data_IF_573403190080
#
_entry.id   IF_573403190080
#
_cell.length_a   1.000
_cell.length_b   1.000
_cell.length_c   1.000
_cell.angle_alpha   90.00
_cell.angle_beta   90.00
_cell.angle_gamma   90.00
#
_symmetry.space_group_name_H-M   'P 1'
#
loop_
_entity.id
_entity.type
_entity.pdbx_description
1 polymer ?
#
# COMPACT_ATOMS: atom_id res chain seq x y z
N UNK A 1 19.44 -16.20 -2.01
CA UNK A 1 20.05 -14.72 -1.87
C UNK A 1 19.25 -14.17 -1.65
N UNK A 2 19.26 -12.88 -1.00
CA UNK A 2 17.99 -12.07 -0.93
C UNK A 2 17.73 -10.82 -1.69
N UNK A 3 16.66 -10.54 -1.95
CA UNK A 3 16.66 -9.03 -3.34
C UNK A 3 15.22 -8.51 -2.89
N UNK A 4 14.99 -7.45 -3.60
CA UNK A 4 13.73 -6.88 -3.57
C UNK A 4 13.24 -6.61 -5.43
N UNK A 5 11.68 -6.83 -5.10
CA UNK A 5 10.86 -6.18 -6.38
C UNK A 5 10.82 -5.25 -6.73
N UNK A 6 11.03 -4.33 -7.46
CA UNK A 6 10.67 -2.56 -7.45
C UNK A 6 9.77 -3.04 -8.50
N UNK A 7 8.64 -2.31 -8.99
CA UNK A 7 7.43 -2.56 -10.04
C UNK A 7 7.21 -3.57 -10.77
N UNK A 8 7.09 -4.63 -10.28
CA UNK A 8 7.41 -6.07 -10.47
C UNK A 8 9.01 -6.46 -11.44
N UNK A 9 10.00 -5.70 -11.21
CA UNK A 9 11.74 -5.98 -11.84
C UNK A 9 12.16 -6.42 -10.67
N UNK A 10 12.47 -7.81 -10.67
CA UNK A 10 13.20 -8.13 -9.70
C UNK A 10 15.09 -7.57 -9.91
N UNK A 11 15.46 -7.07 -8.71
CA UNK A 11 16.72 -6.95 -8.59
C UNK A 11 17.82 -7.85 -8.89
N UNK A 12 17.62 -9.07 -8.48
CA UNK A 12 18.34 -10.39 -8.92
C UNK A 12 18.78 -10.39 -10.09
N UNK A 13 17.83 -10.11 -10.99
CA UNK A 13 17.98 -10.10 -12.80
C UNK A 13 18.83 -9.49 -13.35
N UNK A 14 19.06 -7.67 -12.57
CA UNK A 14 20.54 -7.33 -12.66
C UNK A 14 21.38 -7.36 -11.86
N UNK A 15 21.66 -8.78 -11.12
CA UNK A 15 22.57 -8.75 -10.31
C UNK A 15 22.88 -8.23 -8.86
N UNK A 16 21.72 -7.64 -8.72
CA UNK A 16 21.98 -6.96 -7.50
C UNK A 16 21.02 -7.60 -6.24
N UNK A 17 22.35 -7.86 -5.50
CA UNK A 17 22.02 -8.37 -4.60
C UNK A 17 21.37 -7.48 -3.11
N UNK A 18 21.04 -7.72 -1.89
CA UNK A 18 20.46 -7.28 -0.87
C UNK A 18 21.21 -7.63 0.28
N UNK A 19 21.78 -7.29 1.69
CA UNK A 19 22.67 -7.80 1.95
C UNK A 19 21.38 -8.35 3.04
N UNK A 20 22.03 -9.40 4.44
CA UNK A 20 21.48 -10.37 5.40
C UNK A 20 20.70 -9.26 6.41
N UNK A 21 20.95 -8.00 6.58
CA UNK A 21 20.38 -7.23 7.42
C UNK A 21 19.26 -6.51 6.74
N UNK A 22 18.18 -6.99 7.70
CA UNK A 22 16.75 -6.74 7.35
C UNK A 22 16.43 -5.25 7.85
N UNK A 23 15.55 -4.48 7.50
CA UNK A 23 15.04 -3.32 7.30
C UNK A 23 14.25 -2.89 8.07
N UNK A 24 13.83 -2.58 9.15
CA UNK A 24 12.72 -2.46 10.38
C UNK A 24 12.62 -0.53 10.85
N UNK A 25 12.63 0.16 9.24
CA UNK A 25 12.29 1.74 9.55
C UNK A 25 10.89 1.60 10.27
N UNK A 26 10.41 2.45 11.18
CA UNK A 26 9.08 2.84 11.15
C UNK A 26 8.99 4.10 10.65
N UNK A 27 7.54 4.28 10.42
CA UNK A 27 7.10 6.14 10.32
C UNK A 27 7.03 6.65 11.19
N UNK A 28 7.19 7.81 11.32
CA UNK A 28 6.38 8.78 12.33
C UNK A 28 5.34 9.30 11.98
N UNK A 29 4.46 9.32 13.40
CA UNK A 29 3.21 9.90 13.25
C UNK A 29 3.17 11.20 12.91
N UNK A 30 2.66 12.17 12.24
CA UNK A 30 2.78 13.35 12.09
C UNK A 30 1.70 14.01 13.73
N UNK A 31 2.66 15.23 14.24
CA UNK A 31 2.10 15.49 15.69
C UNK A 31 2.75 17.38 14.78
N UNK A 32 2.04 18.04 15.61
CA UNK A 32 2.21 19.60 16.24
C UNK A 32 2.06 19.50 17.43
N UNK A 33 2.91 19.98 18.27
CA UNK A 33 3.20 20.47 19.35
C UNK A 33 3.41 22.08 19.81
N UNK A 34 2.18 22.51 20.42
CA UNK A 34 1.74 24.02 20.26
C UNK A 34 2.45 23.57 22.21
N UNK A 35 3.09 24.58 22.42
CA UNK A 35 3.04 25.58 23.97
C UNK A 35 2.37 26.47 24.46
N UNK A 36 1.81 25.81 25.51
CA UNK A 36 0.57 27.15 26.29
C UNK A 36 0.73 27.37 27.73
N UNK A 37 0.76 29.10 27.63
CA UNK A 37 1.49 29.43 28.63
C UNK A 37 0.86 28.93 29.70
N UNK A 38 1.43 29.12 30.86
CA UNK A 38 1.15 28.52 32.43
C UNK A 38 0.95 27.29 32.31
N UNK A 39 0.71 26.06 31.26
CA UNK A 39 0.76 24.97 31.58
C UNK A 39 2.51 24.09 31.51
N UNK A 40 1.96 23.21 32.45
CA UNK A 40 3.48 22.36 32.01
C UNK A 40 3.37 21.35 31.17
N UNK A 41 4.28 21.49 30.16
CA UNK A 41 4.18 20.29 28.67
C UNK A 41 3.03 21.11 27.54
N UNK A 42 3.55 20.37 26.59
CA UNK A 42 3.02 20.40 25.70
C UNK A 42 1.36 20.21 24.98
N UNK A 43 1.00 21.27 24.32
CA UNK A 43 -0.19 20.35 23.83
C UNK A 43 -0.22 19.79 22.57
N UNK A 44 -0.59 18.22 22.57
CA UNK A 44 -0.07 17.69 21.29
C UNK A 44 -1.75 17.65 20.73
N UNK A 45 -0.92 18.11 19.38
CA UNK A 45 -2.41 17.75 17.78
C UNK A 45 -1.93 16.83 17.21
N UNK A 46 -2.76 15.85 17.10
CA UNK A 46 -1.86 14.23 16.58
C UNK A 46 -3.19 14.73 15.33
N UNK A 47 -2.64 14.05 13.90
CA UNK A 47 -3.25 13.82 13.05
C UNK A 47 -3.42 12.44 12.98
N UNK A 48 -4.33 11.68 12.63
CA UNK A 48 -4.42 9.82 12.27
C UNK A 48 -3.46 9.48 11.22
N UNK A 49 -2.52 10.42 10.94
CA UNK A 49 -1.71 10.20 9.57
C UNK A 49 -0.69 10.21 9.80
N UNK A 50 0.66 9.88 9.45
CA UNK A 50 2.04 9.05 9.34
C UNK A 50 3.20 9.66 8.07
N UNK A 51 4.41 10.00 8.51
CA UNK A 51 5.47 10.73 7.61
C UNK A 51 5.43 9.55 6.89
N UNK A 52 6.35 9.68 5.28
CA UNK A 52 6.68 8.77 4.68
C UNK A 52 8.25 8.47 5.80
N UNK A 53 8.65 7.73 5.56
CA UNK A 53 9.80 6.49 5.60
C UNK A 53 10.58 6.41 5.11
N UNK A 54 12.17 6.84 5.07
CA UNK A 54 13.26 6.34 4.56
C UNK A 54 14.00 5.08 4.20
N UNK A 55 13.56 4.03 3.24
CA UNK A 55 13.78 2.67 3.53
C UNK A 55 15.01 2.26 2.83
N UNK A 56 16.09 2.01 3.34
CA UNK A 56 17.56 1.77 3.06
C UNK A 56 17.70 0.11 2.98
N UNK A 57 18.49 0.05 1.80
CA UNK A 57 18.55 -1.35 1.63
C UNK A 57 20.37 -1.62 1.22
N UNK A 58 21.41 -2.08 2.22
CA UNK A 58 22.23 -2.18 1.51
C UNK A 58 22.75 -2.98 1.05
N UNK A 59 23.45 -3.12 -0.44
CA UNK A 59 23.12 -3.94 -1.76
C UNK A 59 24.44 -4.26 -1.97
N UNK A 60 25.02 -5.13 -2.57
CA UNK A 60 25.86 -5.63 -3.62
C UNK A 60 25.96 -6.25 -4.97
N UNK A 61 26.85 -5.88 -5.49
CA UNK A 61 26.93 -6.35 -7.37
C UNK A 61 28.37 -7.62 -6.72
N UNK A 62 28.55 -8.64 -7.38
CA UNK A 62 29.72 -9.23 -7.48
C UNK A 62 30.46 -9.35 -8.45
N UNK A 63 29.99 -9.36 -9.48
CA UNK A 63 30.62 -9.33 -10.92
C UNK A 63 30.37 -8.48 -12.22
N UNK A 64 30.90 -8.09 -12.91
CA UNK A 64 30.32 -7.36 -13.69
C UNK A 64 30.08 -6.16 -13.53
N UNK A 65 30.34 -5.03 -12.75
CA UNK A 65 29.94 -3.66 -11.89
C UNK A 65 29.08 -2.82 -13.07
N UNK A 66 29.87 -2.44 -13.90
CA UNK A 66 29.57 -1.37 -14.81
C UNK A 66 28.16 -1.60 -15.60
N UNK A 67 28.19 -2.40 -16.08
CA UNK A 67 27.09 -2.70 -17.35
C UNK A 67 25.69 -3.77 -16.43
N UNK A 68 26.13 -3.98 -14.77
CA UNK A 68 24.77 -4.08 -14.45
C UNK A 68 24.17 -3.14 -13.87
N UNK A 69 25.45 -2.39 -12.82
CA UNK A 69 24.97 -0.80 -12.88
C UNK A 69 24.12 -0.32 -13.34
N UNK A 70 24.56 -0.33 -14.53
CA UNK A 70 23.91 1.02 -15.82
C UNK A 70 22.44 0.43 -15.70
N UNK A 71 22.29 -0.82 -16.31
CA UNK A 71 21.36 -1.43 -16.35
C UNK A 71 20.40 -1.67 -15.20
N UNK A 72 21.01 -1.27 -13.69
CA UNK A 72 20.26 -1.54 -12.59
C UNK A 72 19.55 0.32 -12.33
N UNK A 73 20.55 0.93 -12.55
CA UNK A 73 19.77 2.63 -12.40
C UNK A 73 19.27 2.80 -13.75
N UNK A 74 19.37 2.32 -14.48
CA UNK A 74 18.48 3.08 -15.91
C UNK A 74 16.44 2.23 -15.16
N UNK A 75 16.59 1.18 -15.20
CA UNK A 75 15.36 0.31 -14.46
C UNK A 75 15.08 1.05 -13.55
N UNK A 76 15.27 1.87 -12.12
CA UNK A 76 14.92 2.16 -11.13
C UNK A 76 14.63 3.59 -11.55
N UNK A 77 15.70 4.21 -12.84
CA UNK A 77 15.03 5.92 -12.57
C UNK A 77 14.17 5.64 -14.21
N UNK A 78 13.79 4.63 -14.63
CA UNK A 78 12.75 4.76 -15.53
C UNK A 78 11.05 4.43 -14.96
N UNK A 79 11.31 4.60 -13.58
CA UNK A 79 9.87 4.28 -12.77
C UNK A 79 9.77 5.87 -12.23
N UNK A 80 8.31 6.51 -12.38
CA UNK A 80 7.95 7.27 -11.76
C UNK A 80 6.51 7.52 -10.86
N UNK A 81 6.60 8.38 -9.96
CA UNK A 81 5.88 8.17 -8.88
C UNK A 81 5.97 6.90 -7.60
N UNK A 82 5.12 6.74 -6.72
CA UNK A 82 4.62 5.85 -5.96
C UNK A 82 4.73 4.73 -6.81
N UNK A 83 5.53 3.50 -6.78
CA UNK A 83 5.01 2.00 -7.09
C UNK A 83 5.26 0.81 -5.91
N UNK A 84 4.95 -0.30 -6.57
CA UNK A 84 5.19 -1.75 -5.67
C UNK A 84 6.43 -1.81 -5.07
N UNK A 85 6.76 -1.93 -4.02
CA UNK A 85 8.47 -1.99 -3.50
C UNK A 85 7.65 -3.90 -2.96
N UNK A 86 8.19 -4.67 -2.84
CA UNK A 86 8.63 -6.12 -1.90
C UNK A 86 9.94 -6.26 -1.72
N UNK A 87 9.99 -7.18 -0.95
CA UNK A 87 11.33 -7.97 -0.59
C UNK A 87 11.01 -9.46 0.35
N UNK A 88 12.49 -10.12 -0.20
CA UNK A 88 12.53 -11.39 0.90
C UNK A 88 12.94 -11.29 1.93
N UNK A 89 12.71 -9.86 2.90
CA UNK A 89 12.66 -10.16 4.59
C UNK A 89 11.27 -10.13 4.84
N UNK A 90 10.01 -9.54 3.99
CA UNK A 90 8.87 -9.43 4.52
C UNK A 90 8.14 -9.81 3.67
N UNK A 91 7.99 -11.20 3.12
CA UNK A 91 7.57 -11.70 2.28
C UNK A 91 5.69 -11.84 2.39
N UNK A 92 5.51 -11.34 3.34
CA UNK A 92 4.05 -11.00 3.79
C UNK A 92 3.25 -9.89 3.22
N UNK A 93 4.01 -8.88 3.15
CA UNK A 93 4.07 -7.38 2.71
C UNK A 93 4.77 -6.65 1.41
N UNK A 94 3.89 -5.31 0.98
CA UNK A 94 4.28 -4.96 -0.27
C UNK A 94 4.42 -3.32 0.48
N UNK A 95 5.29 -2.50 -0.27
CA UNK A 95 4.76 -1.00 0.15
C UNK A 95 5.07 -0.45 -0.81
N UNK A 96 4.36 0.92 -1.27
CA UNK A 96 4.29 1.92 -2.07
C UNK A 96 5.58 2.77 -1.79
N UNK A 97 6.68 2.69 -3.21
CA UNK A 97 7.73 3.03 -2.92
C UNK A 97 8.15 4.14 -3.81
N UNK A 98 9.26 5.47 -3.67
CA UNK A 98 9.85 6.15 -5.21
C UNK A 98 11.00 5.55 -4.99
N UNK A 99 11.84 5.33 -5.79
CA UNK A 99 13.73 5.65 -5.86
C UNK A 99 13.39 7.33 -6.24
N UNK A 100 14.06 8.08 -5.04
CA UNK A 100 15.06 9.62 -5.84
C UNK A 100 15.95 9.60 -5.20
N UNK A 101 16.93 8.89 -4.54
CA UNK A 101 18.55 9.17 -4.07
C UNK A 101 19.26 8.56 -4.92
N UNK A 102 20.35 9.05 -5.53
CA UNK A 102 21.39 8.41 -6.67
C UNK A 102 22.37 7.90 -5.19
N UNK A 103 22.97 6.68 -5.81
CA UNK A 103 24.25 5.76 -4.75
C UNK A 103 25.57 6.14 -5.46
N UNK A 104 26.42 5.92 -4.47
CA UNK A 104 27.63 5.64 -5.15
C UNK A 104 28.28 4.33 -4.75
N UNK A 105 28.86 3.49 -5.66
CA UNK A 105 29.09 2.04 -5.29
C UNK A 105 30.59 2.24 -4.72
N UNK A 106 30.93 1.67 -3.44
CA UNK A 106 32.20 1.32 -2.98
C UNK A 106 32.75 0.08 -4.20
N UNK A 107 33.90 0.04 -4.62
CA UNK A 107 34.03 -0.54 -5.57
C UNK A 107 35.20 -1.90 -4.96
N UNK A 108 35.20 -3.04 -5.63
CA UNK A 108 36.29 -3.88 -5.06
C UNK A 108 37.39 -3.48 -6.31
N UNK A 109 38.67 -4.47 -6.09
CA UNK A 109 39.83 -4.08 -6.59
C UNK A 109 39.54 -4.83 -8.12
N UNK A 110 40.23 -4.00 -8.96
CA UNK A 110 39.78 -3.82 -10.58
C UNK A 110 38.26 -3.66 -11.14
N UNK A 111 37.48 -3.32 -10.44
CA UNK A 111 36.21 -2.80 -10.50
C UNK A 111 35.07 -3.90 -10.40
N UNK A 112 35.85 -5.34 -10.46
CA UNK A 112 34.69 -6.54 -10.49
C UNK A 112 33.48 -6.11 -9.99
N UNK A 113 33.13 -6.02 -8.66
CA UNK A 113 32.06 -5.29 -8.15
C UNK A 113 31.78 -4.73 -7.03
N UNK A 114 30.91 -4.47 -6.36
CA UNK A 114 30.57 -3.27 -5.50
C UNK A 114 29.69 -3.37 -4.43
N UNK A 115 30.04 -2.66 -3.45
CA UNK A 115 28.54 -2.24 -2.19
C UNK A 115 27.92 -0.84 -2.08
N UNK A 116 27.04 -0.79 -2.01
CA UNK A 116 26.25 0.33 -2.44
C UNK A 116 24.89 0.40 -1.04
N UNK A 117 24.33 1.29 -1.03
CA UNK A 117 23.46 1.81 0.21
C UNK A 117 21.86 2.39 -1.08
N UNK A 118 21.00 1.35 -0.96
CA UNK A 118 19.57 2.00 -1.98
C UNK A 118 18.98 2.34 -0.80
N UNK A 119 18.12 3.56 -1.70
CA UNK A 119 17.43 4.41 -0.78
C UNK A 119 16.08 4.41 -1.48
N UNK A 120 14.59 4.30 -0.65
CA UNK A 120 13.50 4.27 -1.09
C UNK A 120 12.80 5.65 -0.27
N UNK A 121 11.85 6.38 -0.77
CA UNK A 121 11.06 6.81 -0.15
C UNK A 121 9.83 6.57 -0.05
N UNK A 122 9.31 5.94 0.86
CA UNK A 122 8.22 4.94 0.65
C UNK A 122 6.85 5.43 1.48
N UNK A 123 5.75 5.40 0.97
CA UNK A 123 4.39 5.24 2.23
C UNK A 123 4.81 5.09 3.51
N UNK A 124 3.95 5.27 4.57
CA UNK A 124 3.78 4.59 5.84
C UNK A 124 3.17 2.94 5.97
N UNK A 125 2.46 3.03 5.00
CA UNK A 125 1.49 1.75 5.16
C UNK A 125 2.91 0.93 4.64
N UNK A 126 2.54 -0.45 5.26
CA UNK A 126 2.75 -2.28 4.66
C UNK A 126 1.44 -2.71 4.37
N UNK A 127 1.25 -2.66 3.34
CA UNK A 127 0.12 -3.75 2.54
C UNK A 127 0.53 -5.13 3.26
N UNK A 128 -0.69 -5.49 3.59
CA UNK A 128 -1.20 -7.05 4.12
C UNK A 128 -1.04 -7.65 2.09
N UNK A 129 -0.60 -9.19 1.71
CA UNK A 129 -0.92 -9.34 0.59
C UNK A 129 -2.15 -10.40 0.47
N UNK A 130 -2.83 -10.44 2.10
CA UNK A 130 -4.17 -11.32 2.34
C UNK A 130 -4.81 -10.11 2.18
N UNK A 131 -4.76 -8.56 1.95
CA UNK A 131 -5.65 -7.83 2.06
C UNK A 131 -6.00 -7.43 -0.01
N UNK A 132 -5.16 -8.25 -1.11
CA UNK A 132 -5.63 -8.56 -2.26
C UNK A 132 -6.58 -9.54 -2.16
N UNK A 133 -6.38 -10.02 -1.03
CA UNK A 133 -7.02 -11.66 -1.87
C UNK A 133 -8.73 -11.28 -1.71
N UNK A 134 -9.70 -11.37 -2.73
CA UNK A 134 -11.23 -11.33 -3.29
C UNK A 134 -11.68 -12.24 -2.01
N UNK A 135 -12.99 -11.57 -1.22
CA UNK A 135 -13.51 -12.51 -0.24
C UNK A 135 -15.24 -11.70 -1.16
N UNK A 136 -16.02 -12.95 -0.98
CA UNK A 136 -17.12 -12.68 -1.69
C UNK A 136 -18.11 -13.05 -0.74
N UNK A 137 -19.21 -12.10 -0.87
CA UNK A 137 -20.74 -12.21 0.13
C UNK A 137 -21.90 -12.09 -0.86
N UNK A 138 -22.41 -13.63 -0.45
CA UNK A 138 -23.65 -13.61 -1.35
C UNK A 138 -24.82 -13.34 -0.56
N UNK A 139 -24.95 -13.45 0.61
CA UNK A 139 -25.71 -13.07 2.05
C UNK A 139 -25.24 -12.38 2.98
N UNK A 140 -25.46 -11.95 4.48
CA UNK A 140 -25.14 -11.03 5.35
C UNK A 140 -23.85 -11.78 6.11
N UNK A 141 -23.08 -11.45 6.25
CA UNK A 141 -21.80 -11.77 6.59
C UNK A 141 -20.95 -10.93 7.37
N UNK A 142 -19.74 -11.29 7.64
CA UNK A 142 -18.40 -10.09 8.61
C UNK A 142 -17.30 -10.56 7.55
N UNK A 143 -16.50 -9.42 7.80
CA UNK A 143 -15.30 -9.68 7.29
C UNK A 143 -14.13 -9.24 8.43
N UNK A 144 -13.45 -9.93 9.14
CA UNK A 144 -12.74 -9.97 10.22
C UNK A 144 -11.12 -8.73 9.84
N UNK A 145 -10.54 -7.65 9.87
CA UNK A 145 -9.77 -6.60 9.45
C UNK A 145 -8.68 -7.65 10.72
N UNK A 146 -7.47 -7.84 10.20
CA UNK A 146 -6.28 -8.68 10.85
C UNK A 146 -5.49 -6.88 11.82
N UNK A 147 -5.75 -6.23 11.02
CA UNK A 147 -4.52 -4.92 11.64
C UNK A 147 -6.03 -4.07 12.47
N UNK A 148 -4.98 -3.83 12.89
CA UNK A 148 -5.35 -1.97 14.01
C UNK A 148 -5.61 -1.12 13.30
N UNK A 149 -5.52 -0.87 12.26
CA UNK A 149 -5.70 0.42 11.29
C UNK A 149 -6.93 -0.19 10.28
N UNK A 150 -8.21 1.08 9.85
CA UNK A 150 -9.20 1.18 9.38
C UNK A 150 -8.82 1.10 8.02
N UNK A 151 -8.89 0.36 6.91
CA UNK A 151 -8.45 0.04 5.40
C UNK A 151 -9.55 0.60 4.73
N UNK A 152 -9.38 1.00 3.45
CA UNK A 152 -10.54 1.54 2.28
C UNK A 152 -10.45 0.45 1.41
N UNK A 153 -11.63 -0.17 1.19
CA UNK A 153 -11.68 -1.34 0.36
C UNK A 153 -11.85 -1.12 -1.28
N UNK A 154 -11.57 -2.09 -2.01
CA UNK A 154 -12.55 -1.90 -3.67
C UNK A 154 -13.76 -3.01 -3.02
N UNK A 155 -14.26 -2.74 -3.72
CA UNK A 155 -16.10 -3.23 -3.38
C UNK A 155 -16.57 -3.23 -4.93
N UNK A 156 -16.83 -4.62 -5.42
CA UNK A 156 -17.47 -4.96 -6.19
C UNK A 156 -18.55 -5.43 -5.94
N UNK A 157 -20.29 -4.65 -6.10
CA UNK A 157 -21.13 -4.88 -5.72
C UNK A 157 -22.44 -5.21 -7.16
N UNK A 158 -23.09 -6.50 -7.21
CA UNK A 158 -23.52 -6.57 -8.15
C UNK A 158 -25.33 -6.50 -8.24
N UNK A 159 -26.02 -6.05 -8.74
CA UNK A 159 -27.23 -5.76 -8.45
C UNK A 159 -27.73 -4.32 -7.81
N UNK A 160 -28.84 -3.79 -7.80
CA UNK A 160 -29.17 -3.08 -6.97
C UNK A 160 -29.71 -3.25 -5.89
N UNK A 161 -30.31 -1.79 -4.98
CA UNK A 161 -30.02 -1.93 -3.61
C UNK A 161 -29.26 -1.42 -2.39
N UNK A 162 -29.49 -2.00 -1.06
CA UNK A 162 -27.97 -1.53 -0.41
C UNK A 162 -27.26 -2.01 -0.09
N UNK A 163 -25.84 -1.86 0.81
CA UNK A 163 -24.96 -2.85 1.63
C UNK A 163 -24.77 -1.58 2.27
N UNK A 164 -24.35 -2.11 3.71
CA UNK A 164 -24.56 -1.68 5.27
C UNK A 164 -23.03 -2.62 5.13
N UNK A 165 -21.91 -1.55 5.80
CA UNK A 165 -20.91 -2.01 6.67
C UNK A 165 -20.74 -1.52 7.91
N UNK A 166 -21.07 -2.02 8.48
CA UNK A 166 -20.98 -1.65 10.43
C UNK A 166 -22.24 -0.44 10.30
N UNK A 167 -22.03 0.82 10.25
CA UNK A 167 -22.90 2.20 9.98
C UNK A 167 -22.94 2.72 8.63
N UNK A 168 -22.22 2.50 8.08
CA UNK A 168 -22.12 2.95 6.39
C UNK A 168 -22.99 2.07 5.67
N UNK A 169 -23.94 3.23 4.88
CA UNK A 169 -24.91 2.22 4.15
C UNK A 169 -24.23 3.05 2.57
N UNK A 170 -24.06 2.39 2.06
CA UNK A 170 -23.70 2.01 0.46
C UNK A 170 -25.13 1.95 -0.56
N UNK A 171 -25.40 2.74 -1.45
CA UNK A 171 -26.80 2.50 -1.74
C UNK A 171 -26.29 2.81 -3.41
N UNK A 172 -27.09 1.48 -4.12
CA UNK A 172 -27.08 1.52 -5.58
C UNK A 172 -28.41 1.58 -6.23
N UNK A 173 -28.85 2.73 -6.73
CA UNK A 173 -29.79 2.99 -7.78
C UNK A 173 -29.88 2.60 -9.01
N UNK A 174 -28.76 2.23 -9.70
CA UNK A 174 -28.98 1.39 -10.84
C UNK A 174 -27.44 0.58 -11.09
N UNK A 175 -27.64 -0.46 -11.87
CA UNK A 175 -26.10 -1.01 -12.38
C UNK A 175 -26.77 -1.62 -13.25
N UNK A 176 -25.66 -2.24 -14.61
CA UNK A 176 -25.34 -2.80 -15.58
C UNK A 176 -24.98 -3.81 -14.78
N UNK A 177 -25.34 -4.94 -14.23
CA UNK A 177 -24.72 -6.24 -14.05
C UNK A 177 -23.60 -6.02 -12.43
N UNK A 178 -22.87 -5.06 -13.02
CA UNK A 178 -22.05 -4.45 -11.73
C UNK A 178 -21.59 -3.35 -11.25
N UNK A 179 -21.50 -2.59 -9.82
CA UNK A 179 -21.03 -1.67 -10.37
C UNK A 179 -19.28 -1.81 -9.44
N UNK A 180 -18.12 -1.20 -9.56
CA UNK A 180 -16.98 -1.07 -8.83
C UNK A 180 -17.15 -0.11 -8.16
N UNK A 181 -16.66 0.02 -6.53
CA UNK A 181 -16.25 1.08 -5.72
C UNK A 181 -15.55 0.85 -4.94
N UNK A 182 -14.27 2.02 -5.44
CA UNK A 182 -13.03 2.39 -5.01
C UNK A 182 -12.94 3.29 -3.49
N UNK A 183 -12.94 3.23 -2.03
CA UNK A 183 -13.07 3.43 -1.48
C UNK A 183 -11.73 4.35 -0.80
N UNK A 184 -11.01 4.16 -1.31
CA UNK A 184 -10.04 5.37 -1.75
C UNK A 184 -9.97 6.56 -2.04
N UNK A 185 -10.59 6.64 -3.16
CA UNK A 185 -10.66 7.75 -4.08
C UNK A 185 -12.05 8.20 -4.17
N UNK A 186 -12.97 7.05 -3.59
CA UNK A 186 -14.75 7.34 -3.58
C UNK A 186 -15.01 7.36 -4.72
N UNK A 187 -14.75 6.88 -6.14
CA UNK A 187 -15.27 6.70 -7.12
C UNK A 187 -16.01 5.79 -7.40
N UNK A 188 -17.32 5.29 -8.34
CA UNK A 188 -18.20 4.28 -8.58
C UNK A 188 -17.66 4.27 -9.85
N UNK A 189 -17.37 3.00 -10.79
CA UNK A 189 -17.31 2.79 -12.33
C UNK A 189 -17.37 1.76 -12.44
N UNK A 190 -17.33 1.11 -14.11
CA UNK A 190 -18.02 0.15 -14.33
C UNK A 190 -16.76 -0.03 -15.54
N UNK A 191 -15.94 -1.02 -15.24
CA UNK A 191 -14.94 -0.74 -16.29
C UNK A 191 -13.88 1.03 -16.19
N UNK A 192 -14.05 1.27 -17.57
CA UNK A 192 -13.88 2.79 -17.57
C UNK A 192 -14.81 3.86 -17.75
N UNK A 193 -16.25 3.48 -17.31
CA UNK A 193 -17.30 4.53 -17.61
C UNK A 193 -17.34 4.96 -15.82
N UNK A 194 -17.67 5.83 -15.83
CA UNK A 194 -18.15 6.66 -14.64
C UNK A 194 -19.41 6.15 -14.17
N UNK A 195 -19.93 5.52 -12.82
CA UNK A 195 -21.01 5.66 -12.45
C UNK A 195 -21.47 5.87 -11.01
N UNK A 196 -20.85 7.32 -10.40
CA UNK A 196 -20.92 7.98 -9.39
C UNK A 196 -22.13 8.66 -9.35
N UNK A 197 -22.80 9.06 -10.89
CA UNK A 197 -24.57 9.47 -10.61
C UNK A 197 -25.51 8.34 -10.09
N UNK A 198 -25.08 6.97 -9.93
CA UNK A 198 -26.29 5.61 -9.63
C UNK A 198 -25.89 5.48 -8.70
N UNK A 199 -24.61 5.75 -7.22
CA UNK A 199 -24.81 5.60 -6.21
C UNK A 199 -25.04 6.34 -4.89
N UNK A 200 -25.35 6.37 -3.96
CA UNK A 200 -25.33 7.26 -2.89
C UNK A 200 -24.33 6.55 -2.00
N UNK A 201 -23.01 7.42 -1.83
CA UNK A 201 -21.98 7.01 -1.09
C UNK A 201 -21.89 7.64 -0.15
N UNK A 202 -21.47 7.35 1.45
CA UNK A 202 -21.26 8.20 2.43
C UNK A 202 -19.47 8.99 2.75
N UNK A 203 -19.35 9.91 3.04
CA UNK A 203 -18.15 11.11 2.98
C UNK A 203 -16.87 9.74 2.84
N UNK A 204 -16.68 8.26 3.66
CA UNK A 204 -15.94 7.92 3.35
C UNK A 204 -16.39 6.14 3.68
N UNK A 205 -15.76 5.03 3.55
CA UNK A 205 -15.96 3.78 3.51
C UNK A 205 -14.92 3.12 4.35
N UNK A 206 -15.13 2.69 5.37
CA UNK A 206 -13.82 1.86 5.93
C UNK A 206 -13.97 0.36 6.24
N UNK A 207 -13.53 -0.16 6.30
CA UNK A 207 -13.25 -1.63 7.11
C UNK A 207 -12.63 -1.46 8.15
N UNK A 208 -13.16 -0.84 9.52
CA UNK A 208 -12.33 -0.72 10.51
C UNK A 208 -11.76 -1.95 11.36
N UNK A 209 -10.84 -1.99 12.22
CA UNK A 209 -10.20 -3.14 12.79
C UNK A 209 -11.16 -4.23 13.48
N UNK A 210 -11.11 -5.07 13.89
CA UNK A 210 -11.93 -6.31 13.91
C UNK A 210 -12.98 -6.71 13.23
N UNK A 211 -13.70 -7.09 13.57
CA UNK A 211 -15.13 -7.49 12.99
C UNK A 211 -15.98 -6.59 12.38
N UNK A 212 -15.99 -6.16 10.95
CA UNK A 212 -17.11 -5.59 10.36
C UNK A 212 -18.25 -6.41 9.23
N UNK A 213 -19.06 -6.45 10.15
CA UNK A 213 -20.80 -6.80 9.67
C UNK A 213 -21.13 -6.38 8.31
N UNK A 214 -21.43 -7.22 7.57
CA UNK A 214 -21.95 -6.56 6.06
C UNK A 214 -23.27 -7.21 5.98
N UNK A 215 -24.26 -5.94 5.58
CA UNK A 215 -25.82 -6.49 5.20
C UNK A 215 -25.93 -6.06 4.19
N UNK A 216 -26.67 -7.30 3.43
CA UNK A 216 -26.97 -6.89 1.53
C UNK A 216 -28.69 -6.74 1.80
N UNK A 217 -28.89 -5.50 0.95
CA UNK A 217 -30.48 -5.18 0.51
C UNK A 217 -30.53 -5.10 -0.76
N UNK A 218 -31.42 -6.13 -1.51
CA UNK A 218 -31.58 -6.25 -2.77
C UNK A 218 -30.46 -6.56 -3.92
N UNK A 219 -29.03 -6.70 -3.20
CA UNK A 219 -28.03 -6.85 -3.95
C UNK A 219 -27.64 -8.41 -3.65
N UNK A 220 -27.38 -8.81 -4.87
CA UNK A 220 -27.39 -10.39 -5.14
C UNK A 220 -25.90 -10.90 -4.45
N UNK A 221 -24.97 -10.00 -5.00
CA UNK A 221 -23.42 -10.64 -4.16
C UNK A 221 -22.45 -9.19 -4.29
N UNK A 222 -21.77 -9.32 -3.27
CA UNK A 222 -20.42 -8.52 -3.30
C UNK A 222 -18.98 -8.87 -3.43
N UNK A 223 -18.31 -8.27 -3.84
CA UNK A 223 -16.89 -8.96 -4.05
C UNK A 223 -16.06 -7.49 -2.86
N UNK A 224 -15.21 -7.98 -1.97
CA UNK A 224 -14.57 -7.29 -1.53
C UNK A 224 -12.72 -7.73 -1.52
N UNK A 225 -11.79 -6.48 -2.23
CA UNK A 225 -10.65 -6.62 -1.64
C UNK A 225 -10.38 -5.22 -0.63
N UNK A 226 -9.59 -5.84 0.74
CA UNK A 226 -9.87 -5.43 1.80
C UNK A 226 -9.21 -4.12 1.98
N UNK A 227 -8.12 -4.49 1.15
CA UNK A 227 -6.67 -3.30 1.32
C UNK A 227 -6.12 -3.23 2.62
N UNK A 228 -5.78 -4.69 3.24
CA UNK A 228 -5.68 -4.66 4.69
C UNK A 228 -3.90 -3.83 4.92
N UNK A 229 -4.07 -2.73 5.76
CA UNK A 229 -2.19 -2.89 6.21
C UNK A 229 -1.59 -2.25 7.48
N UNK A 230 -0.79 -2.40 7.90
CA UNK A 230 -0.10 -2.49 8.83
C UNK A 230 1.41 -0.94 8.82
N UNK A 231 1.97 -0.50 9.95
CA UNK A 231 3.05 0.08 10.09
C UNK A 231 3.77 -0.43 10.48
#
# INVERSE_FOLDING_TARGET
MTYFVYNGECSAEYGVYISGEATFATPKRKTEKVSVAGRNGDLVLEDEEFENLNLKYPAFIRENLGERLENFVSMLASVSGYVRLEDTYHPEYYRMAHYEEGFNPQTTPYNKGGKFDIYFDCMPQKFLRTGEKKTVFEANGALKNPTRFKSKPLLRIYGTGSLIIQNQTITINSADEYTDIDCEIMEAFKGTVNCNANVELPDNIYLFDGKNQMTLSGITKVEVIPRWWTI
#
